data_IF_365092925502
#
_entry.id   IF_365092925502
#
_cell.length_a   1.000
_cell.length_b   1.000
_cell.length_c   1.000
_cell.angle_alpha   90.00
_cell.angle_beta   90.00
_cell.angle_gamma   90.00
#
_symmetry.space_group_name_H-M   'P 1'
#
loop_
_entity.id
_entity.type
_entity.pdbx_description
1 polymer ?
#
# COMPACT_ATOMS: atom_id res chain seq x y z
N UNK A 1 22.64 -21.87 4.23
CA UNK A 1 22.34 -20.07 3.91
C UNK A 1 22.20 -19.50 5.16
N UNK A 2 21.27 -20.07 6.60
CA UNK A 2 21.54 -18.75 7.80
C UNK A 2 22.68 -19.43 8.81
N UNK A 3 23.56 -20.48 8.65
CA UNK A 3 24.75 -20.68 9.30
C UNK A 3 25.71 -19.70 8.29
N UNK A 4 25.58 -19.70 7.32
CA UNK A 4 26.74 -19.47 6.25
C UNK A 4 26.74 -17.97 5.96
N UNK A 5 25.55 -16.81 6.32
CA UNK A 5 25.36 -15.99 6.51
C UNK A 5 26.08 -15.08 8.16
N UNK A 6 26.27 -16.10 9.39
CA UNK A 6 26.44 -15.60 10.32
C UNK A 6 28.06 -15.72 10.39
N UNK A 7 28.65 -16.29 9.98
CA UNK A 7 29.99 -16.35 9.62
C UNK A 7 31.11 -15.17 9.26
N UNK A 8 30.59 -14.18 8.75
CA UNK A 8 31.16 -12.48 8.70
C UNK A 8 30.48 -11.98 9.10
N UNK A 9 30.13 -12.23 10.59
CA UNK A 9 29.00 -11.17 11.25
C UNK A 9 30.53 -10.28 12.14
N UNK A 10 30.85 -9.48 11.93
CA UNK A 10 30.79 -8.61 13.62
C UNK A 10 30.28 -9.22 14.96
N UNK A 11 31.36 -9.18 16.09
CA UNK A 11 30.86 -9.77 17.02
C UNK A 11 29.30 -8.70 17.48
N UNK A 12 29.22 -7.68 17.46
CA UNK A 12 27.84 -7.36 18.48
C UNK A 12 26.66 -7.31 17.28
N UNK A 13 26.84 -7.46 15.76
CA UNK A 13 26.09 -8.13 15.03
C UNK A 13 25.54 -9.38 15.09
N UNK A 14 26.44 -10.22 15.51
CA UNK A 14 25.97 -11.71 15.87
C UNK A 14 25.73 -12.05 17.21
N UNK A 15 25.38 -11.00 18.38
CA UNK A 15 25.00 -10.92 19.44
C UNK A 15 23.75 -10.36 19.29
N UNK A 16 23.42 -8.89 18.53
CA UNK A 16 22.30 -8.73 18.75
C UNK A 16 21.56 -8.99 17.79
N UNK A 17 21.79 -9.91 16.54
CA UNK A 17 20.57 -11.11 15.48
C UNK A 17 20.32 -11.73 16.47
N UNK A 18 21.02 -12.68 17.33
CA UNK A 18 20.57 -13.78 18.05
C UNK A 18 19.94 -13.54 19.28
N UNK A 19 19.77 -12.40 19.62
CA UNK A 19 18.63 -11.75 21.06
C UNK A 19 17.90 -11.23 19.76
N UNK A 20 17.87 -10.68 18.59
CA UNK A 20 16.38 -10.70 17.67
C UNK A 20 15.54 -11.72 17.82
N UNK A 21 16.39 -12.62 17.07
CA UNK A 21 15.58 -13.97 16.74
C UNK A 21 15.28 -14.77 18.30
N UNK A 22 15.88 -14.43 19.29
CA UNK A 22 14.98 -14.76 20.38
C UNK A 22 13.58 -14.18 20.83
N UNK A 23 13.52 -12.77 20.23
CA UNK A 23 12.34 -12.44 21.07
C UNK A 23 11.66 -11.60 19.33
N UNK A 24 11.98 -11.77 18.63
CA UNK A 24 10.80 -10.84 17.25
C UNK A 24 10.32 -12.24 16.76
N UNK A 25 9.21 -11.96 16.15
CA UNK A 25 8.39 -12.87 15.55
C UNK A 25 9.00 -13.14 14.28
N UNK A 26 8.99 -14.19 13.80
CA UNK A 26 9.87 -14.58 12.82
C UNK A 26 9.19 -13.98 11.36
N UNK A 27 8.82 -13.13 11.07
CA UNK A 27 7.84 -12.80 9.78
C UNK A 27 8.30 -12.36 8.69
N UNK A 28 9.85 -11.96 8.44
CA UNK A 28 10.13 -11.60 7.63
C UNK A 28 12.35 -12.17 7.28
N UNK A 29 12.16 -13.11 8.42
CA UNK A 29 13.57 -13.22 8.48
C UNK A 29 14.43 -12.82 9.23
N UNK A 30 15.61 -13.59 9.56
CA UNK A 30 16.80 -12.85 10.39
C UNK A 30 16.95 -11.54 9.45
N UNK A 31 17.22 -10.45 10.33
CA UNK A 31 17.68 -9.25 9.78
C UNK A 31 19.58 -9.29 8.93
N UNK A 32 19.75 -8.93 8.24
CA UNK A 32 21.30 -8.66 7.51
C UNK A 32 22.22 -8.14 8.15
N UNK A 33 21.84 -6.96 9.28
CA UNK A 33 22.67 -6.19 9.70
C UNK A 33 22.05 -5.41 11.02
N UNK A 34 22.68 -5.51 11.98
CA UNK A 34 22.21 -3.66 13.08
C UNK A 34 22.92 -3.09 12.52
N UNK A 35 21.77 -2.18 11.93
CA UNK A 35 22.46 -0.59 11.49
C UNK A 35 22.43 0.36 12.93
N UNK A 36 23.27 1.32 13.05
CA UNK A 36 23.41 2.28 14.77
C UNK A 36 23.04 3.65 13.88
N UNK A 37 23.79 3.75 12.76
CA UNK A 37 22.75 5.77 12.04
C UNK A 37 22.78 5.39 11.29
N UNK A 38 22.97 7.16 10.86
CA UNK A 38 22.91 7.43 8.92
C UNK A 38 23.34 8.73 9.09
N UNK A 39 23.71 9.48 8.25
CA UNK A 39 24.05 10.57 7.50
C UNK A 39 23.99 10.88 5.85
N UNK A 40 23.05 11.85 5.26
CA UNK A 40 22.12 11.65 4.02
C UNK A 40 21.90 10.44 3.13
N UNK A 41 23.03 10.05 2.51
CA UNK A 41 23.20 8.43 1.80
C UNK A 41 23.59 7.45 2.24
N UNK A 42 24.32 8.19 3.53
CA UNK A 42 25.03 6.86 3.80
C UNK A 42 24.34 5.95 5.52
N UNK A 43 24.89 4.58 5.70
CA UNK A 43 24.70 4.23 6.90
C UNK A 43 25.41 3.24 7.29
N UNK A 44 25.80 3.64 8.54
CA UNK A 44 26.72 2.39 9.19
C UNK A 44 25.91 1.70 10.49
N UNK A 45 26.73 0.24 10.31
CA UNK A 45 25.79 -1.14 11.08
C UNK A 45 26.61 -0.46 12.74
N UNK A 46 26.30 -1.32 13.47
CA UNK A 46 26.84 -1.94 15.11
C UNK A 46 28.41 -1.99 15.44
N UNK A 47 29.24 -2.46 13.98
CA UNK A 47 30.33 -2.86 14.00
C UNK A 47 31.38 -1.78 13.46
N UNK A 48 30.60 -0.94 12.85
CA UNK A 48 31.39 0.52 12.29
C UNK A 48 31.33 0.30 11.32
N UNK A 49 30.98 -0.64 10.18
CA UNK A 49 30.90 -0.87 8.76
C UNK A 49 30.06 0.44 8.07
N UNK A 50 30.48 1.07 7.12
CA UNK A 50 29.75 2.16 6.24
C UNK A 50 28.86 1.22 5.11
N UNK A 51 27.83 1.67 4.81
CA UNK A 51 27.27 1.54 3.70
C UNK A 51 27.01 3.12 2.60
N UNK A 52 26.68 2.73 1.67
CA UNK A 52 26.22 3.33 0.53
C UNK A 52 24.43 2.81 0.70
N UNK A 53 23.59 3.74 1.17
CA UNK A 53 22.32 2.98 0.98
C UNK A 53 21.37 3.75 -0.20
N UNK A 54 21.53 2.45 -1.40
CA UNK A 54 20.30 2.31 -1.84
C UNK A 54 19.01 1.77 -2.00
N UNK A 55 18.55 1.71 -0.56
CA UNK A 55 17.63 0.53 -0.25
C UNK A 55 16.40 2.14 0.24
N UNK A 56 16.80 2.54 0.77
CA UNK A 56 16.06 4.07 1.20
C UNK A 56 15.08 3.55 2.25
N UNK A 57 15.31 2.39 2.98
CA UNK A 57 14.10 2.23 3.78
C UNK A 57 12.85 1.64 2.83
N UNK A 58 13.34 1.37 1.73
CA UNK A 58 12.34 0.54 0.38
C UNK A 58 11.69 2.01 0.09
N UNK A 59 12.44 3.23 -0.35
CA UNK A 59 12.15 4.10 -0.67
C UNK A 59 11.40 5.47 -0.09
N UNK A 60 11.34 5.22 1.20
CA UNK A 60 10.66 5.86 2.14
C UNK A 60 11.31 7.01 2.73
N UNK A 61 13.05 7.15 2.79
CA UNK A 61 13.70 8.30 3.15
C UNK A 61 14.23 9.48 2.06
N UNK A 62 13.48 9.34 1.77
CA UNK A 62 13.75 10.63 0.46
C UNK A 62 14.44 11.48 0.79
N UNK A 63 14.72 12.27 1.89
CA UNK A 63 15.76 12.87 2.50
C UNK A 63 17.02 12.84 3.00
N UNK A 64 17.00 11.55 3.25
CA UNK A 64 18.06 10.26 3.64
C UNK A 64 18.13 10.89 5.60
N UNK A 65 18.93 9.85 6.39
CA UNK A 65 19.44 9.92 7.18
C UNK A 65 20.08 11.31 7.61
N UNK A 66 19.25 11.37 9.15
CA UNK A 66 19.43 12.46 10.29
C UNK A 66 19.19 14.24 9.40
N UNK A 67 18.21 14.12 8.37
CA UNK A 67 18.26 15.64 7.65
C UNK A 67 17.97 16.84 8.60
N UNK A 68 18.82 17.98 8.77
CA UNK A 68 18.72 18.51 10.34
C UNK A 68 17.44 19.61 10.19
N UNK A 69 16.97 19.96 8.69
CA UNK A 69 15.47 20.26 9.30
C UNK A 69 14.28 19.37 9.50
N UNK A 70 14.44 17.92 9.43
CA UNK A 70 13.44 17.36 9.78
C UNK A 70 13.45 17.23 10.94
N UNK A 71 14.96 16.61 11.32
CA UNK A 71 15.01 16.21 13.13
C UNK A 71 14.74 17.29 13.63
N UNK A 72 14.80 18.58 13.51
CA UNK A 72 14.52 19.79 14.21
C UNK A 72 12.90 19.53 14.12
N UNK A 73 12.22 19.36 13.51
CA UNK A 73 11.14 19.78 13.10
C UNK A 73 10.13 18.53 13.83
N UNK A 74 10.64 17.23 13.84
CA UNK A 74 9.98 16.21 14.97
C UNK A 74 10.62 16.44 16.41
N UNK A 75 11.50 16.87 16.39
CA UNK A 75 12.27 17.38 18.17
C UNK A 75 10.96 18.35 18.59
N UNK A 76 10.98 19.86 18.05
CA UNK A 76 9.77 20.57 18.64
C UNK A 76 8.58 20.25 18.48
N UNK A 77 8.28 19.57 17.38
CA UNK A 77 6.43 19.07 17.82
C UNK A 77 6.17 18.12 18.69
N UNK A 78 7.28 16.65 18.95
CA UNK A 78 7.19 16.17 19.87
C UNK A 78 7.42 16.50 21.28
N UNK A 79 8.01 17.74 21.68
CA UNK A 79 8.31 18.68 22.88
C UNK A 79 7.00 19.14 23.03
N UNK A 80 5.97 19.51 21.91
CA UNK A 80 5.05 20.25 21.82
C UNK A 80 3.56 19.61 22.02
N UNK A 81 3.42 18.63 21.23
CA UNK A 81 2.25 17.54 21.39
C UNK A 81 2.55 16.27 20.12
N UNK A 82 3.11 15.16 21.25
CA UNK A 82 3.45 14.09 19.88
C UNK A 82 1.93 13.01 19.93
N UNK A 83 0.93 13.13 20.63
CA UNK A 83 -0.20 12.77 19.86
C UNK A 83 -1.36 12.94 20.87
N UNK A 84 -2.43 13.35 20.00
CA UNK A 84 -3.92 14.02 20.65
C UNK A 84 -4.76 13.44 20.44
N UNK A 85 -5.14 12.40 19.84
CA UNK A 85 -6.24 11.40 19.42
C UNK A 85 -7.01 12.36 18.11
N UNK A 86 -7.66 11.60 17.63
CA UNK A 86 -8.78 12.12 16.24
C UNK A 86 -10.33 12.78 17.30
N UNK A 87 -10.48 12.92 18.19
CA UNK A 87 -11.03 13.99 18.78
C UNK A 87 -10.48 15.19 19.10
N UNK A 88 -9.33 15.77 18.72
CA UNK A 88 -8.37 16.94 18.27
C UNK A 88 -8.13 16.67 17.06
N UNK A 89 -7.44 18.34 16.77
CA UNK A 89 -6.58 18.50 15.69
C UNK A 89 -5.36 19.09 16.10
N UNK A 90 -4.36 18.84 15.46
CA UNK A 90 -3.09 19.61 15.46
C UNK A 90 -2.92 20.53 13.82
N UNK A 91 -2.22 22.14 14.02
CA UNK A 91 -1.68 22.50 12.79
C UNK A 91 -1.23 22.05 12.19
N UNK A 92 -0.01 20.77 12.82
CA UNK A 92 1.08 20.47 11.07
C UNK A 92 -0.22 19.68 10.20
N UNK A 93 -0.77 18.49 10.96
CA UNK A 93 -1.64 17.91 10.36
C UNK A 93 -2.64 18.48 9.40
N UNK A 94 -3.51 19.72 9.36
CA UNK A 94 -3.92 20.67 8.77
C UNK A 94 -3.01 21.18 7.47
N UNK A 95 -2.17 21.46 7.86
CA UNK A 95 -1.21 22.11 6.59
C UNK A 95 -0.76 21.11 5.53
N UNK A 96 -0.48 19.94 6.49
CA UNK A 96 -0.10 18.96 5.27
C UNK A 96 -1.31 18.55 4.38
N UNK A 97 -2.28 18.21 5.03
CA UNK A 97 -3.36 17.87 4.57
C UNK A 97 -3.82 19.15 3.09
N UNK A 98 -3.88 20.52 3.85
CA UNK A 98 -4.09 21.34 2.64
C UNK A 98 -2.98 21.32 1.46
N UNK A 99 -1.93 21.11 2.00
CA UNK A 99 -0.58 20.84 1.15
C UNK A 99 -0.88 19.73 0.18
N UNK A 100 -1.16 18.69 0.55
CA UNK A 100 -1.21 18.18 -0.15
C UNK A 100 -2.56 17.69 -1.83
N UNK A 101 -3.22 18.63 -0.85
CA UNK A 101 -4.48 18.20 -1.88
C UNK A 101 -3.95 20.10 -2.88
N UNK A 102 -3.25 20.96 -2.73
CA UNK A 102 -2.90 21.66 -3.39
C UNK A 102 -1.31 21.04 -4.35
N UNK A 103 -0.81 20.62 -4.13
CA UNK A 103 0.23 19.89 -4.60
C UNK A 103 -0.52 18.39 -6.04
N UNK A 104 -1.54 17.61 -5.42
CA UNK A 104 -2.47 17.05 -6.33
C UNK A 104 -2.86 17.49 -7.39
N UNK A 105 -3.44 18.63 -7.22
CA UNK A 105 -3.73 19.46 -7.88
C UNK A 105 -5.44 18.99 -7.86
N UNK A 106 -5.80 18.27 -6.62
CA UNK A 106 -7.11 17.93 -6.27
C UNK A 106 -8.36 18.65 -6.75
N UNK A 107 -9.51 18.15 -6.99
CA UNK A 107 -10.76 19.09 -7.14
C UNK A 107 -11.28 19.56 -5.88
N UNK A 108 -12.17 20.77 -6.01
CA UNK A 108 -12.68 21.26 -4.85
C UNK A 108 -13.68 20.26 -3.84
N UNK A 109 -13.77 19.99 -3.13
CA UNK A 109 -14.26 18.64 -1.85
C UNK A 109 -13.51 17.24 -1.40
N UNK A 110 -11.76 17.67 -2.55
CA UNK A 110 -11.09 16.79 -1.91
C UNK A 110 -10.80 16.42 -0.57
N UNK A 111 -10.63 15.41 -0.01
CA UNK A 111 -10.24 15.21 1.27
C UNK A 111 -8.95 14.16 1.89
N UNK A 112 -7.97 14.66 2.64
CA UNK A 112 -7.07 13.64 3.11
C UNK A 112 -7.27 12.78 3.73
N UNK A 113 -6.82 11.17 3.82
CA UNK A 113 -7.01 10.27 5.20
C UNK A 113 -5.40 10.07 5.48
N UNK A 114 -5.01 10.56 6.75
CA UNK A 114 -3.67 9.96 7.46
C UNK A 114 -3.87 8.53 8.38
N UNK A 115 -3.28 7.25 7.39
CA UNK A 115 -3.18 6.45 8.30
C UNK A 115 -1.50 5.88 8.31
N UNK A 116 -0.56 5.07 9.03
CA UNK A 116 0.30 4.55 9.31
C UNK A 116 1.33 4.12 8.71
N UNK A 117 0.56 3.28 7.33
CA UNK A 117 1.01 2.35 6.41
C UNK A 117 0.37 2.34 5.04
N UNK A 118 0.49 2.05 3.62
CA UNK A 118 0.26 2.06 2.93
C UNK A 118 -0.65 0.80 2.79
N UNK A 119 -0.45 0.11 3.44
CA UNK A 119 -1.32 -1.00 3.63
C UNK A 119 -3.19 -1.05 4.47
N UNK A 120 -2.76 0.95 5.00
CA UNK A 120 -4.13 0.99 5.90
C UNK A 120 -4.84 2.29 5.14
N UNK A 121 -3.74 3.16 4.18
CA UNK A 121 -4.58 3.62 3.00
C UNK A 121 -5.39 3.21 2.31
N UNK A 122 -5.01 1.45 1.68
CA UNK A 122 -5.33 0.64 1.09
C UNK A 122 -6.57 0.40 1.43
N UNK A 123 -6.85 -0.38 2.78
CA UNK A 123 -8.04 -0.35 3.96
C UNK A 123 -8.80 0.46 3.74
N UNK A 124 -8.75 1.51 3.56
CA UNK A 124 -9.66 2.71 4.30
C UNK A 124 -10.24 2.98 2.81
N UNK A 125 -9.35 3.15 1.51
CA UNK A 125 -9.91 3.07 -0.44
C UNK A 125 -10.63 1.47 -0.55
N UNK A 126 -10.41 0.44 -0.29
CA UNK A 126 -10.80 -0.71 -0.13
C UNK A 126 -12.72 -0.70 0.77
N UNK A 127 -12.49 -0.32 1.82
CA UNK A 127 -13.71 0.09 2.68
C UNK A 127 -14.86 1.26 2.07
N UNK A 128 -14.40 2.15 1.24
CA UNK A 128 -14.90 3.44 0.79
C UNK A 128 -15.28 2.70 -0.21
N UNK A 129 -14.91 1.84 -1.16
CA UNK A 129 -15.54 1.18 -2.32
C UNK A 129 -16.47 0.59 -2.01
N UNK A 130 -16.36 -0.38 -0.82
CA UNK A 130 -17.37 -1.18 -0.39
C UNK A 130 -18.64 -0.55 -0.16
N UNK A 131 -18.60 0.51 0.37
CA UNK A 131 -19.48 1.61 0.29
C UNK A 131 -20.25 2.18 -0.25
N UNK A 132 -19.80 2.81 -1.44
CA UNK A 132 -19.98 2.92 -1.94
C UNK A 132 -20.77 2.14 -3.09
N UNK A 133 -19.96 1.13 -3.06
CA UNK A 133 -20.59 -0.12 -4.19
C UNK A 133 -22.17 -0.81 -3.67
N UNK A 134 -22.69 -0.37 -2.72
CA UNK A 134 -23.85 -0.69 -2.05
C UNK A 134 -25.03 0.39 -2.56
N UNK A 135 -24.49 1.68 -2.97
CA UNK A 135 -25.21 2.04 -4.06
C UNK A 135 -25.40 2.69 -5.59
N UNK A 136 -24.52 1.54 -5.77
CA UNK A 136 -24.64 0.86 -7.10
C UNK A 136 -26.26 0.50 -7.72
N UNK A 137 -26.78 0.55 -8.97
CA UNK A 137 -27.86 0.13 -9.17
C UNK A 137 -27.16 -2.01 -9.41
N UNK A 138 -28.11 -2.42 -9.02
CA UNK A 138 -27.81 -4.24 -9.26
C UNK A 138 -27.01 -4.63 -8.28
N UNK A 139 -26.68 -3.84 -7.51
CA UNK A 139 -25.71 -4.05 -5.96
C UNK A 139 -26.61 -4.90 -5.21
N UNK A 140 -26.57 -5.81 -4.29
CA UNK A 140 -27.75 -6.45 -3.21
C UNK A 140 -26.63 -6.94 -2.54
N UNK A 141 -26.57 -6.29 -0.87
CA UNK A 141 -25.60 -6.95 0.00
C UNK A 141 -26.01 -7.88 0.79
N UNK A 142 -27.73 -8.35 0.31
CA UNK A 142 -28.94 -9.18 1.19
C UNK A 142 -27.53 -11.06 0.68
N UNK A 143 -28.31 -11.52 2.03
CA UNK A 143 -27.63 -12.80 1.32
C UNK A 143 -28.15 -13.99 0.30
N UNK A 144 -27.39 -14.26 -0.34
CA UNK A 144 -27.44 -14.74 -2.06
C UNK A 144 -27.96 -13.38 -3.00
N UNK A 145 -28.24 -12.04 -2.53
CA UNK A 145 -27.76 -10.75 -3.43
C UNK A 145 -26.44 -11.07 -4.26
N UNK A 146 -25.81 -9.80 -5.17
CA UNK A 146 -25.09 -9.68 -6.10
C UNK A 146 -24.05 -8.43 -5.39
N UNK A 147 -23.22 -9.07 -4.57
CA UNK A 147 -22.26 -7.75 -4.11
C UNK A 147 -21.71 -7.02 -4.92
N UNK A 148 -21.37 -6.11 -5.51
CA UNK A 148 -20.43 -5.18 -5.56
C UNK A 148 -19.07 -5.47 -5.69
N UNK A 149 -18.50 -5.75 -7.02
CA UNK A 149 -16.70 -6.10 -7.15
C UNK A 149 -15.69 -4.91 -6.84
N UNK A 150 -14.66 -5.41 -6.80
CA UNK A 150 -12.97 -4.55 -6.60
C UNK A 150 -12.93 -5.78 -7.56
N UNK A 151 -12.01 -4.78 -8.81
CA UNK A 151 -11.17 -5.50 -9.70
C UNK A 151 -9.70 -4.93 -9.56
N UNK A 152 -8.58 -5.86 -9.17
CA UNK A 152 -7.29 -5.32 -8.88
C UNK A 152 -6.38 -6.03 -10.21
N UNK A 153 -5.31 -5.55 -10.44
CA UNK A 153 -4.32 -5.93 -11.31
C UNK A 153 -3.75 -7.75 -11.24
N UNK A 154 -3.12 -8.39 -11.88
CA UNK A 154 -2.31 -9.26 -11.82
C UNK A 154 -0.97 -8.45 -11.73
N UNK A 155 0.15 -8.63 -10.63
CA UNK A 155 1.01 -8.75 -10.21
C UNK A 155 0.97 -7.79 -9.52
N UNK A 156 0.55 -6.39 -9.10
CA UNK A 156 -0.47 -5.79 -7.86
C UNK A 156 0.13 -6.14 -6.65
N UNK A 157 0.60 -5.09 -6.07
CA UNK A 157 0.85 -5.10 -4.32
C UNK A 157 0.63 -4.06 -3.75
N UNK A 158 -0.74 -4.49 -3.12
CA UNK A 158 -1.48 -3.80 -2.46
C UNK A 158 -1.43 -3.48 -0.62
N UNK A 159 -0.08 -4.37 -0.30
CA UNK A 159 -0.31 -4.15 1.44
C UNK A 159 -0.52 -6.18 1.68
N UNK A 160 0.14 -5.97 3.22
CA UNK A 160 0.13 -7.52 4.11
C UNK A 160 -1.16 -7.63 4.54
N UNK A 161 -2.32 -6.34 5.57
CA UNK A 161 -3.55 -6.43 6.25
C UNK A 161 -4.32 -7.40 5.62
N UNK A 162 -5.37 -7.75 5.80
CA UNK A 162 -6.64 -8.74 5.13
C UNK A 162 -7.41 -8.16 3.95
N UNK A 163 -7.71 -6.59 3.89
CA UNK A 163 -8.05 -6.30 3.12
C UNK A 163 -7.15 -6.29 1.49
N UNK A 164 -6.00 -5.50 2.02
CA UNK A 164 -5.23 -4.85 1.38
C UNK A 164 -4.45 -6.34 0.94
N UNK A 165 -4.26 -7.31 1.55
CA UNK A 165 -3.48 -8.78 1.06
C UNK A 165 -4.60 -9.54 -0.23
N UNK A 166 -6.14 -9.03 0.11
CA UNK A 166 -6.99 -9.47 -1.35
C UNK A 166 -6.83 -9.07 -2.30
N UNK A 167 -6.25 -7.86 -2.51
CA UNK A 167 -6.02 -7.24 -3.48
C UNK A 167 -4.45 -7.25 -4.19
N UNK A 168 -3.48 -7.68 -3.30
CA UNK A 168 -2.28 -8.11 -3.36
C UNK A 168 -2.12 -9.31 -4.30
N UNK A 169 -1.71 -9.39 -5.62
CA UNK A 169 -1.60 -10.54 -6.91
C UNK A 169 -0.92 -12.09 -5.90
N UNK A 170 0.61 -11.94 -5.76
CA UNK A 170 1.48 -13.05 -5.15
C UNK A 170 0.47 -14.19 -4.29
N UNK A 171 0.17 -15.48 -5.48
CA UNK A 171 0.06 -16.41 -4.70
C UNK A 171 0.44 -16.82 -3.16
N UNK A 172 1.93 -17.16 -3.12
CA UNK A 172 2.72 -17.59 -2.13
C UNK A 172 2.31 -16.68 -0.90
N UNK A 173 1.97 -15.44 -1.04
CA UNK A 173 2.02 -14.97 0.27
C UNK A 173 0.30 -14.95 0.71
N UNK A 174 -0.71 -15.21 -0.34
CA UNK A 174 -1.94 -14.81 -0.01
C UNK A 174 -2.36 -16.08 0.46
N UNK A 175 -2.04 -17.28 -0.04
CA UNK A 175 -2.96 -18.83 -0.19
C UNK A 175 -3.15 -19.01 1.41
N UNK A 176 -1.87 -19.48 2.44
CA UNK A 176 -1.72 -19.34 3.68
C UNK A 176 -3.19 -18.50 4.65
N UNK A 177 -3.70 -17.49 3.68
CA UNK A 177 -4.62 -16.42 4.72
C UNK A 177 -6.07 -16.98 4.20
N UNK A 178 -6.14 -17.78 3.38
CA UNK A 178 -7.60 -17.81 2.60
C UNK A 178 -8.26 -18.80 3.93
N UNK A 179 -10.20 -17.99 3.34
CA UNK A 179 -10.46 -17.31 2.90
C UNK A 179 -9.85 -15.55 3.01
N UNK A 180 -9.66 -14.99 2.23
CA UNK A 180 -9.83 -13.61 1.93
C UNK A 180 -10.56 -13.15 2.08
N UNK A 181 -10.52 -11.14 1.96
CA UNK A 181 -11.96 -10.74 1.51
C UNK A 181 -12.51 -10.87 0.41
N UNK A 182 -13.65 -11.12 0.46
CA UNK A 182 -14.64 -11.91 -1.04
C UNK A 182 -14.67 -10.40 -2.04
N UNK A 183 -15.20 -11.05 -2.95
CA UNK A 183 -15.46 -10.37 -4.20
C UNK A 183 -13.88 -9.29 -4.68
N UNK A 184 -13.14 -9.46 -4.43
CA UNK A 184 -11.53 -9.27 -5.47
C UNK A 184 -11.70 -9.98 -6.32
N UNK A 185 -11.25 -9.29 -7.28
CA UNK A 185 -10.98 -10.28 -8.65
C UNK A 185 -9.73 -9.27 -9.18
N UNK A 186 -8.98 -10.80 -10.01
CA UNK A 186 -8.23 -10.41 -10.90
C UNK A 186 -7.84 -10.01 -12.58
N UNK A 187 -7.62 -9.27 -12.96
CA UNK A 187 -7.59 -9.17 -14.61
C UNK A 187 -5.99 -8.59 -14.87
N UNK A 188 -5.62 -9.43 -15.91
CA UNK A 188 -4.20 -9.09 -16.39
C UNK A 188 -3.90 -7.44 -16.81
N UNK A 189 -2.93 -7.05 -15.83
CA UNK A 189 -2.32 -5.65 -16.03
C UNK A 189 -2.20 -5.36 -17.16
N UNK A 190 -2.67 -4.07 -18.02
CA UNK A 190 -2.56 -3.85 -19.15
C UNK A 190 -3.14 -4.02 -20.15
N UNK A 191 -4.21 -5.38 -19.85
CA UNK A 191 -5.03 -6.06 -20.86
C UNK A 191 -6.40 -4.69 -20.99
N UNK A 192 -6.40 -4.14 -21.86
CA UNK A 192 -7.69 -3.37 -21.95
C UNK A 192 -8.77 -4.35 -22.23
N UNK A 193 -8.73 -5.54 -22.82
CA UNK A 193 -9.63 -6.38 -23.35
C UNK A 193 -10.50 -7.12 -22.19
N UNK A 194 -9.59 -7.65 -21.32
CA UNK A 194 -9.58 -8.33 -20.16
C UNK A 194 -10.23 -7.62 -18.78
N UNK A 195 -10.19 -5.89 -18.84
CA UNK A 195 -10.65 -5.31 -18.01
C UNK A 195 -12.16 -5.13 -18.73
N UNK A 196 -12.50 -4.83 -19.66
CA UNK A 196 -14.04 -4.44 -20.47
C UNK A 196 -14.67 -5.47 -20.27
N UNK A 197 -14.37 -6.90 -20.53
CA UNK A 197 -15.01 -7.91 -20.05
C UNK A 197 -15.08 -8.20 -18.49
N UNK A 198 -14.93 -7.70 -18.04
CA UNK A 198 -14.70 -7.95 -16.43
C UNK A 198 -15.83 -6.90 -16.23
N UNK A 199 -16.38 -5.70 -16.77
CA UNK A 199 -17.41 -4.84 -16.31
C UNK A 199 -18.50 -5.41 -17.30
N UNK A 200 -17.64 -5.94 -18.68
CA UNK A 200 -19.11 -6.79 -19.02
C UNK A 200 -20.09 -7.98 -18.64
N UNK A 201 -19.07 -9.03 -17.46
CA UNK A 201 -20.16 -9.72 -16.83
C UNK A 201 -21.00 -9.11 -15.56
N UNK A 202 -21.21 -7.65 -15.76
CA UNK A 202 -22.04 -7.00 -14.72
C UNK A 202 -23.76 -7.73 -15.58
N UNK A 203 -24.77 -8.00 -14.68
CA UNK A 203 -25.79 -8.04 -15.26
C UNK A 203 -26.38 -8.91 -14.56
N UNK A 204 -28.03 -8.52 -14.59
CA UNK A 204 -29.03 -9.55 -14.26
C UNK A 204 -28.61 -11.05 -14.79
N UNK A 205 -29.54 -12.09 -14.15
CA UNK A 205 -29.50 -13.42 -14.12
C UNK A 205 -28.79 -14.24 -13.39
N UNK A 206 -28.85 -15.75 -13.80
CA UNK A 206 -28.04 -16.54 -13.02
C UNK A 206 -26.49 -16.57 -12.98
N UNK A 207 -25.96 -15.95 -14.47
CA UNK A 207 -24.58 -15.91 -14.31
C UNK A 207 -23.91 -14.39 -14.24
N UNK A 208 -25.03 -13.33 -14.15
CA UNK A 208 -24.00 -12.34 -14.22
C UNK A 208 -23.65 -12.16 -12.81
N UNK A 209 -22.20 -11.38 -12.78
CA UNK A 209 -21.67 -10.62 -11.36
C UNK A 209 -22.25 -9.75 -10.74
N UNK A 210 -21.96 -9.73 -9.79
CA UNK A 210 -22.31 -7.77 -9.09
C UNK A 210 -21.60 -6.66 -9.89
N UNK A 211 -22.35 -5.84 -9.82
CA UNK A 211 -21.57 -4.21 -10.43
C UNK A 211 -20.37 -3.81 -10.13
N UNK A 212 -19.31 -3.72 -10.81
CA UNK A 212 -18.25 -3.33 -10.33
C UNK A 212 -17.88 -1.84 -9.25
N UNK A 213 -17.31 -2.16 -8.61
CA UNK A 213 -17.68 -0.68 -7.04
C UNK A 213 -16.07 0.14 -7.40
N UNK A 214 -15.24 -0.61 -7.90
CA UNK A 214 -13.58 0.01 -8.12
C UNK A 214 -12.75 -1.02 -8.97
N UNK A 215 -11.70 -0.17 -9.39
CA UNK A 215 -10.69 -1.01 -9.86
C UNK A 215 -9.78 -0.12 -9.09
N UNK A 216 -8.23 -1.19 -8.23
CA UNK A 216 -7.34 -0.12 -7.79
C UNK A 216 -5.87 -1.02 -8.71
N UNK A 217 -5.13 -0.31 -8.88
CA UNK A 217 -4.04 -0.33 -9.64
C UNK A 217 -2.83 0.35 -9.34
N UNK A 218 -1.44 -0.25 -9.34
CA UNK A 218 -0.28 1.03 -9.45
C UNK A 218 -0.17 1.39 -10.37
N UNK A 219 0.32 2.39 -10.85
CA UNK A 219 0.70 3.25 -12.10
C UNK A 219 2.24 2.68 -12.25
N UNK A 220 2.81 2.34 -11.63
CA UNK A 220 4.14 1.73 -12.12
C UNK A 220 3.74 0.27 -10.72
N UNK A 221 4.00 -1.18 -10.61
CA UNK A 221 3.97 -2.35 -10.23
C UNK A 221 5.30 -2.25 -9.59
N UNK A 222 5.76 -1.88 -8.46
CA UNK A 222 6.84 -1.97 -7.72
C UNK A 222 7.49 -3.26 -7.45
N UNK A 223 6.68 -4.47 -6.54
CA UNK A 223 6.97 -5.42 -6.44
C UNK A 223 7.14 -6.16 -7.50
N UNK A 224 6.72 -6.04 -8.89
CA UNK A 224 6.54 -7.48 -9.67
C UNK A 224 7.47 -6.45 -10.55
N UNK A 225 8.96 -5.40 -10.23
CA UNK A 225 9.91 -5.11 -11.41
C UNK A 225 9.87 -3.93 -11.79
N UNK A 226 9.16 -3.27 -10.91
CA UNK A 226 9.27 -1.81 -11.44
C UNK A 226 8.37 -1.62 -12.91
N UNK A 227 6.92 -2.22 -12.69
CA UNK A 227 6.83 -2.55 -14.48
C UNK A 227 5.32 -1.15 -14.81
N UNK A 228 6.17 0.06 -15.29
CA UNK A 228 4.82 0.80 -15.72
C UNK A 228 4.00 -0.18 -16.49
N UNK A 229 2.63 0.57 -16.19
CA UNK A 229 1.43 0.87 -17.44
C UNK A 229 1.25 1.56 -17.98
N UNK A 230 1.10 1.24 -19.11
CA UNK A 230 0.81 2.18 -20.27
C UNK A 230 -0.04 2.93 -19.86
N UNK A 231 -0.36 4.86 -20.41
CA UNK A 231 -0.24 5.54 -19.95
C UNK A 231 -1.94 5.72 -20.72
N UNK A 232 -1.71 5.33 -21.96
CA UNK A 232 -3.12 4.88 -22.84
C UNK A 232 -4.13 3.77 -21.94
N UNK A 233 -3.74 2.75 -21.58
CA UNK A 233 -4.20 2.06 -20.70
C UNK A 233 -5.19 2.67 -19.64
N UNK A 234 -4.07 3.20 -18.77
CA UNK A 234 -4.87 3.73 -17.42
C UNK A 234 -5.67 4.73 -17.81
N UNK A 235 -5.79 5.92 -18.78
CA UNK A 235 -6.74 6.59 -19.35
C UNK A 235 -8.06 6.09 -19.94
N UNK A 236 -7.88 4.97 -20.27
CA UNK A 236 -8.75 3.38 -20.64
C UNK A 236 -9.74 3.08 -19.39
N UNK A 237 -8.88 2.71 -18.42
CA UNK A 237 -9.55 2.14 -17.12
C UNK A 237 -10.02 3.48 -16.47
N UNK A 238 -9.39 4.46 -16.66
CA UNK A 238 -10.42 5.63 -16.23
C UNK A 238 -12.01 6.00 -16.91
N UNK A 239 -12.00 5.93 -18.30
CA UNK A 239 -13.30 5.75 -19.20
C UNK A 239 -13.84 4.92 -18.29
N UNK A 240 -13.77 3.48 -18.54
CA UNK A 240 -14.29 2.49 -18.54
C UNK A 240 -15.01 2.85 -16.67
N UNK A 241 -14.19 3.54 -15.48
CA UNK A 241 -14.59 3.43 -14.14
C UNK A 241 -15.96 4.35 -14.68
N UNK A 242 -15.48 5.12 -15.60
CA UNK A 242 -16.42 6.66 -15.68
C UNK A 242 -18.02 6.03 -16.20
N UNK A 243 -17.62 5.76 -16.94
CA UNK A 243 -18.71 4.85 -18.10
C UNK A 243 -19.87 3.46 -17.43
N UNK A 244 -19.57 3.31 -16.32
CA UNK A 244 -19.74 2.49 -15.14
C UNK A 244 -20.29 2.54 -14.12
N UNK A 245 -19.99 4.33 -13.44
CA UNK A 245 -19.87 4.94 -12.37
C UNK A 245 -19.48 4.13 -11.30
N UNK A 246 -17.66 3.81 -11.56
CA UNK A 246 -16.85 2.76 -10.78
C UNK A 246 -15.96 3.66 -10.35
N UNK A 247 -15.35 3.57 -9.10
CA UNK A 247 -14.10 4.05 -8.69
C UNK A 247 -13.15 3.76 -8.95
N UNK A 248 -11.96 4.80 -9.37
CA UNK A 248 -10.36 4.25 -9.74
C UNK A 248 -9.63 4.59 -8.75
N UNK A 249 -8.99 3.33 -8.16
CA UNK A 249 -8.10 3.85 -6.84
C UNK A 249 -7.12 3.65 -7.63
N UNK A 250 -5.47 4.75 -7.59
CA UNK A 250 -4.45 4.97 -7.70
C UNK A 250 -3.47 4.79 -6.87
N UNK A 251 -2.75 3.40 -6.56
CA UNK A 251 -1.69 3.57 -5.23
C UNK A 251 -0.39 3.75 -6.21
N UNK A 252 0.48 4.75 -6.05
CA UNK A 252 1.59 5.38 -6.08
C UNK A 252 2.44 5.12 -5.33
#
# INVERSE_FOLDING_TARGET
MATEQLENLGSEDAKWLGEYSRVHMNVFGTPLRVMDHGEGAHIWDIDGNEYLDFLAGIAVNALGYAHPKWVKAVSEQAAKAAHVSNYFATEPQIELASKLIELAGAPEGSHVYFGNSGAEGNEAALKLAKLYGRTLPGASPAIGGKPARIIAMTHGFHGRTMGALSATWKPTIREAFEPLVPNIEFVEAGDETALHDAFAETGPGKYGKGPVAAVIMELIQGEAGVRPLGADYVKKARQMCDDNNALLIIEI
#
